data_IF_820871200452
#
_entry.id   IF_820871200452
#
_cell.length_a   1.000
_cell.length_b   1.000
_cell.length_c   1.000
_cell.angle_alpha   90.00
_cell.angle_beta   90.00
_cell.angle_gamma   90.00
#
_symmetry.space_group_name_H-M   'P 1'
#
loop_
_entity.id
_entity.type
_entity.pdbx_description
1 polymer ?
#
# COMPACT_ATOMS: atom_id res chain seq x y z
N UNK A 1 -5.12 -48.84 12.00
CA UNK A 1 -5.42 -48.08 11.69
C UNK A 1 -6.06 -46.94 12.07
N UNK A 2 -6.47 -46.85 13.70
CA UNK A 2 -6.86 -45.61 14.25
C UNK A 2 -5.37 -44.79 14.16
N UNK A 3 -4.15 -45.29 14.47
CA UNK A 3 -2.63 -44.45 15.06
C UNK A 3 -2.99 -43.44 13.67
N UNK A 4 -2.83 -44.13 12.26
CA UNK A 4 -2.58 -43.68 10.86
C UNK A 4 -3.99 -42.56 10.47
N UNK A 5 -4.97 -42.68 11.05
CA UNK A 5 -6.39 -41.99 10.66
C UNK A 5 -5.91 -40.77 11.84
N UNK A 6 -5.26 -40.34 12.84
CA UNK A 6 -5.34 -39.89 14.13
C UNK A 6 -4.03 -38.89 13.74
N UNK A 7 -3.29 -39.54 13.28
CA UNK A 7 -1.82 -39.05 12.36
C UNK A 7 -2.12 -38.27 11.43
N UNK A 8 -2.94 -38.12 10.61
CA UNK A 8 -3.78 -37.61 9.29
C UNK A 8 -4.31 -36.64 9.21
N UNK A 9 -5.29 -36.46 10.79
CA UNK A 9 -6.16 -35.89 11.16
C UNK A 9 -4.91 -34.28 11.57
N UNK A 10 -3.88 -34.90 12.36
CA UNK A 10 -2.77 -33.80 12.77
C UNK A 10 -2.40 -33.16 11.76
N UNK A 11 -2.40 -34.14 10.65
CA UNK A 11 -1.01 -33.24 9.22
C UNK A 11 -1.68 -32.46 8.71
N UNK A 12 -3.32 -32.92 8.50
CA UNK A 12 -4.49 -31.82 7.67
C UNK A 12 -4.70 -30.64 8.22
N UNK A 13 -4.49 -30.65 10.30
CA UNK A 13 -4.51 -29.02 10.82
C UNK A 13 -3.66 -28.85 10.63
N UNK A 14 -2.30 -29.72 10.47
CA UNK A 14 -0.93 -28.25 10.11
C UNK A 14 -0.76 -27.67 8.81
N UNK A 15 -1.44 -28.66 8.12
CA UNK A 15 -1.16 -27.85 6.73
C UNK A 15 -2.65 -27.03 6.37
N UNK A 16 -3.71 -27.07 6.89
CA UNK A 16 -4.33 -25.79 7.13
C UNK A 16 -3.68 -24.41 7.97
N UNK A 17 -3.35 -24.53 8.30
CA UNK A 17 -2.64 -23.48 9.36
C UNK A 17 -1.16 -22.64 8.45
N UNK A 18 -0.76 -23.87 7.86
CA UNK A 18 0.50 -23.31 6.29
C UNK A 18 -0.46 -22.52 5.59
N UNK A 19 -1.63 -23.01 5.02
CA UNK A 19 -2.29 -22.61 4.03
C UNK A 19 -2.81 -21.19 4.32
N UNK A 20 -3.53 -21.36 5.26
CA UNK A 20 -4.02 -19.73 6.16
C UNK A 20 -2.52 -18.57 5.66
N UNK A 21 -1.84 -19.40 6.50
CA UNK A 21 -0.37 -17.78 6.14
C UNK A 21 -0.07 -17.80 5.15
N UNK A 22 0.41 -18.92 4.02
CA UNK A 22 0.16 -18.75 2.41
C UNK A 22 -0.82 -17.19 2.14
N UNK A 23 -1.60 -17.86 2.77
CA UNK A 23 -3.13 -16.85 2.18
C UNK A 23 -2.64 -15.31 1.96
N UNK A 24 -2.63 -15.35 3.56
CA UNK A 24 -3.03 -14.12 3.89
C UNK A 24 -1.62 -13.01 3.58
N UNK A 25 -0.07 -14.05 3.53
CA UNK A 25 1.05 -13.34 2.99
C UNK A 25 0.60 -13.35 1.37
N UNK A 26 0.43 -14.02 0.71
CA UNK A 26 0.12 -13.27 -0.71
C UNK A 26 -1.37 -12.79 -0.92
N UNK A 27 -2.42 -12.53 -0.05
CA UNK A 27 -3.26 -11.05 -0.30
C UNK A 27 -2.64 -9.93 0.27
N UNK A 28 -1.54 -9.95 1.27
CA UNK A 28 -0.61 -8.85 1.43
C UNK A 28 -1.21 -7.84 2.67
N UNK A 29 -1.38 -8.79 3.78
CA UNK A 29 -1.81 -8.86 5.06
C UNK A 29 -0.38 -8.17 5.85
N UNK A 30 -0.49 -7.27 6.58
CA UNK A 30 0.74 -7.04 7.73
C UNK A 30 1.18 -8.30 8.75
N UNK A 31 2.35 -8.20 8.69
CA UNK A 31 3.44 -9.45 9.09
C UNK A 31 2.62 -10.09 10.63
N UNK A 32 2.81 -8.96 12.05
CA UNK A 32 2.33 -8.94 13.16
C UNK A 32 0.21 -9.71 13.08
N UNK A 33 -0.11 -9.13 12.20
CA UNK A 33 -1.53 -9.51 11.84
C UNK A 33 -1.93 -11.33 11.52
N UNK A 34 -0.45 -11.56 10.93
CA UNK A 34 -0.55 -12.94 9.95
C UNK A 34 -0.09 -13.76 10.88
N UNK A 35 0.63 -13.24 11.96
CA UNK A 35 1.60 -14.49 13.24
C UNK A 35 0.51 -14.55 14.02
N UNK A 36 -0.70 -13.29 14.50
CA UNK A 36 -1.62 -13.38 15.42
C UNK A 36 -2.62 -14.02 14.99
N UNK A 37 -3.18 -14.02 13.35
CA UNK A 37 -3.88 -14.88 12.91
C UNK A 37 -3.74 -16.75 13.25
N UNK A 38 -2.47 -16.93 12.68
CA UNK A 38 -2.30 -18.20 12.82
C UNK A 38 -2.16 -18.84 14.49
N UNK A 39 -1.46 -18.07 15.03
CA UNK A 39 -1.74 -18.64 17.02
C UNK A 39 -3.21 -18.88 17.42
N UNK A 40 -4.20 -17.61 17.06
CA UNK A 40 -5.58 -17.65 17.12
C UNK A 40 -5.84 -19.52 16.37
N UNK A 41 -5.87 -19.43 15.29
CA UNK A 41 -6.51 -20.59 14.42
C UNK A 41 -5.76 -22.16 15.16
N UNK A 42 -4.58 -21.90 15.12
CA UNK A 42 -3.98 -22.58 16.05
C UNK A 42 -4.26 -22.98 17.59
N UNK A 43 -4.99 -22.40 17.74
CA UNK A 43 -4.89 -22.49 19.77
C UNK A 43 -6.70 -23.11 19.20
N UNK A 44 -7.49 -23.22 18.42
CA UNK A 44 -8.54 -23.78 18.24
C UNK A 44 -8.41 -25.17 17.95
N UNK A 45 -7.34 -25.19 16.75
CA UNK A 45 -7.69 -27.26 16.49
C UNK A 45 -6.41 -27.70 17.66
N UNK A 46 -5.65 -27.24 18.55
CA UNK A 46 -5.15 -27.95 19.64
C UNK A 46 -4.43 -28.29 18.97
N UNK A 47 -3.09 -27.27 18.17
CA UNK A 47 -1.87 -27.68 17.94
C UNK A 47 -0.84 -26.67 18.15
N UNK A 48 0.08 -27.26 19.16
CA UNK A 48 1.25 -26.35 19.59
C UNK A 48 2.02 -25.86 18.48
N UNK A 49 2.21 -24.21 18.21
CA UNK A 49 3.17 -24.01 16.97
C UNK A 49 3.52 -22.64 17.67
N UNK A 50 4.69 -22.26 16.97
CA UNK A 50 5.33 -21.14 16.33
C UNK A 50 5.53 -20.86 15.61
N UNK A 51 4.60 -18.99 15.02
CA UNK A 51 5.18 -18.55 14.21
C UNK A 51 5.84 -17.52 13.93
N UNK A 52 6.43 -17.12 12.62
CA UNK A 52 7.25 -15.94 12.40
C UNK A 52 6.99 -15.28 10.65
N UNK A 53 6.82 -14.31 10.48
CA UNK A 53 6.58 -13.51 9.48
C UNK A 53 7.52 -12.65 8.90
N UNK A 54 8.53 -12.87 8.38
CA UNK A 54 9.71 -12.49 7.47
C UNK A 54 9.40 -12.03 5.95
N UNK A 55 9.61 -10.24 5.70
CA UNK A 55 9.33 -10.08 4.35
C UNK A 55 10.43 -11.67 3.28
N UNK A 56 9.14 -12.19 2.60
CA UNK A 56 9.52 -12.87 1.60
C UNK A 56 9.95 -14.72 2.46
N UNK A 57 9.52 -14.76 3.58
CA UNK A 57 9.64 -15.99 4.52
C UNK A 57 8.57 -16.43 5.61
N UNK A 58 7.51 -17.32 5.46
CA UNK A 58 7.11 -17.75 6.65
C UNK A 58 7.99 -18.75 6.91
N UNK A 59 8.23 -18.47 8.73
CA UNK A 59 8.49 -20.19 9.35
C UNK A 59 7.70 -20.21 10.23
N UNK A 60 7.36 -21.77 10.44
CA UNK A 60 5.82 -22.13 11.22
C UNK A 60 7.04 -23.72 11.73
N UNK A 61 6.70 -23.47 13.25
CA UNK A 61 7.38 -24.49 13.93
C UNK A 61 6.06 -24.93 14.91
N UNK A 62 6.10 -26.61 14.42
CA UNK A 62 5.10 -27.02 14.88
C UNK A 62 5.95 -27.85 15.94
N UNK A 63 5.55 -27.69 17.48
CA UNK A 63 6.24 -28.67 18.24
C UNK A 63 5.32 -29.85 18.70
N UNK A 64 5.78 -30.93 19.13
CA UNK A 64 4.73 -32.34 19.74
C UNK A 64 5.57 -31.96 21.57
N UNK A 65 4.68 -31.70 22.30
CA UNK A 65 4.76 -31.90 23.71
C UNK A 65 5.35 -33.51 24.22
N UNK A 66 4.53 -34.67 23.59
CA UNK A 66 5.26 -35.75 24.05
C UNK A 66 6.22 -36.46 23.67
N UNK A 67 6.71 -36.34 22.37
CA UNK A 67 8.05 -36.56 21.73
C UNK A 67 9.08 -35.76 22.04
N UNK A 68 8.89 -34.74 22.74
CA UNK A 68 10.01 -33.48 22.50
C UNK A 68 10.29 -32.80 21.21
N UNK A 69 9.81 -33.44 20.17
CA UNK A 69 10.13 -33.00 18.87
C UNK A 69 9.59 -31.72 18.19
N UNK A 70 10.12 -31.19 17.46
CA UNK A 70 10.18 -30.15 16.66
C UNK A 70 10.09 -30.03 15.11
N UNK A 71 9.20 -29.74 14.17
CA UNK A 71 9.20 -29.81 13.03
C UNK A 71 8.67 -28.57 12.54
N UNK A 72 9.66 -27.52 11.93
CA UNK A 72 10.14 -26.45 11.14
C UNK A 72 10.13 -26.27 9.97
N UNK A 73 8.86 -26.12 9.01
CA UNK A 73 8.61 -25.55 7.89
C UNK A 73 9.10 -23.95 7.53
N UNK A 74 10.12 -23.48 6.71
CA UNK A 74 10.52 -22.71 6.01
C UNK A 74 9.54 -22.32 4.61
N UNK A 75 8.71 -21.70 4.20
CA UNK A 75 7.96 -21.19 3.65
C UNK A 75 8.11 -20.21 2.80
N UNK A 76 8.59 -19.80 0.97
CA UNK A 76 8.93 -18.59 0.50
C UNK A 76 7.52 -18.53 0.04
N UNK A 77 7.54 -16.86 0.41
CA UNK A 77 6.15 -16.08 -0.20
C UNK A 77 6.42 -15.37 -0.78
N UNK A 78 6.16 -14.67 -2.03
CA UNK A 78 6.40 -13.31 -2.48
C UNK A 78 4.77 -12.81 -1.64
N UNK A 79 4.86 -11.48 -1.72
CA UNK A 79 3.68 -10.52 -1.51
C UNK A 79 3.37 -10.09 -2.37
N UNK A 80 2.09 -10.29 -2.83
CA UNK A 80 1.06 -9.48 -3.58
C UNK A 80 0.11 -8.25 -2.91
N UNK A 81 -0.49 -7.75 -3.49
CA UNK A 81 -1.99 -6.88 -2.77
C UNK A 81 -3.26 -7.40 -3.68
N UNK A 82 -3.89 -7.59 -3.10
CA UNK A 82 -5.09 -8.22 -3.52
C UNK A 82 -6.22 -7.94 -2.13
N UNK A 83 -6.77 -6.54 -2.11
CA UNK A 83 -8.03 -6.37 -1.18
C UNK A 83 -9.37 -7.32 -1.53
N UNK A 84 -9.77 -7.70 -2.48
CA UNK A 84 -10.54 -8.47 -2.26
C UNK A 84 -10.44 -10.05 -1.68
N UNK A 85 -9.12 -10.71 -2.39
CA UNK A 85 -8.59 -11.80 -2.00
C UNK A 85 -8.71 -11.94 -0.16
N UNK A 86 -7.98 -10.35 -0.04
CA UNK A 86 -8.01 -10.72 1.46
C UNK A 86 -9.16 -10.50 2.37
N UNK A 87 -9.75 -9.47 2.27
CA UNK A 87 -11.10 -9.86 3.06
C UNK A 87 -11.86 -11.44 2.91
N UNK A 88 -11.82 -12.18 2.17
CA UNK A 88 -12.30 -13.46 1.88
C UNK A 88 -11.31 -14.56 2.68
N UNK A 89 -9.96 -14.94 2.34
CA UNK A 89 -9.34 -15.16 3.59
C UNK A 89 -9.30 -15.25 5.04
N UNK A 90 -9.64 -13.68 5.31
CA UNK A 90 -9.60 -13.06 6.62
C UNK A 90 -11.06 -13.52 7.22
N UNK A 91 -12.17 -14.02 6.18
CA UNK A 91 -13.24 -14.56 6.86
C UNK A 91 -13.33 -16.27 7.17
N UNK A 92 -12.54 -16.68 6.31
CA UNK A 92 -12.54 -18.25 6.08
C UNK A 92 -11.59 -18.05 7.53
N UNK A 93 -10.57 -17.60 7.63
CA UNK A 93 -9.64 -17.67 8.98
C UNK A 93 -10.38 -16.98 10.53
N UNK A 94 -11.13 -16.47 10.60
CA UNK A 94 -12.61 -16.02 11.66
C UNK A 94 -13.22 -17.25 11.85
N UNK A 95 -13.90 -17.51 10.57
CA UNK A 95 -15.04 -18.65 10.72
C UNK A 95 -13.85 -20.26 11.18
N UNK A 96 -13.09 -20.42 10.91
CA UNK A 96 -11.67 -21.32 11.43
C UNK A 96 -11.51 -21.36 12.59
N UNK A 97 -11.58 -19.92 13.29
CA UNK A 97 -11.63 -19.85 14.48
C UNK A 97 -12.18 -19.37 15.16
N UNK A 98 -13.62 -19.68 15.05
CA UNK A 98 -14.95 -19.66 15.51
C UNK A 98 -15.22 -21.17 16.07
N UNK A 99 -14.54 -22.21 14.67
CA UNK A 99 -15.16 -23.51 14.66
C UNK A 99 -16.70 -23.20 13.87
N UNK A 100 -16.88 -21.99 12.95
CA UNK A 100 -18.33 -22.30 12.27
C UNK A 100 -17.94 -23.15 11.14
N UNK A 101 -16.35 -23.66 10.14
CA UNK A 101 -16.15 -24.09 9.06
C UNK A 101 -15.16 -25.13 9.57
N UNK A 102 -16.00 -26.41 8.83
CA UNK A 102 -14.66 -27.67 9.06
C UNK A 102 -13.34 -27.47 8.30
N UNK A 103 -12.05 -27.74 9.28
CA UNK A 103 -10.82 -28.26 8.20
C UNK A 103 -10.87 -28.51 6.46
N UNK A 104 -11.66 -29.66 6.07
CA UNK A 104 -11.12 -29.93 4.82
C UNK A 104 -12.10 -28.96 3.63
N UNK A 105 -13.30 -28.39 4.06
CA UNK A 105 -13.76 -27.26 3.66
C UNK A 105 -13.14 -25.77 3.42
N UNK A 106 -12.40 -25.76 4.84
CA UNK A 106 -12.10 -24.30 4.55
C UNK A 106 -10.37 -24.82 3.84
N UNK A 107 -9.68 -25.61 3.80
CA UNK A 107 -8.50 -25.93 3.30
C UNK A 107 -9.04 -25.85 1.88
N UNK A 108 -10.05 -25.75 1.43
CA UNK A 108 -10.82 -26.13 -0.31
C UNK A 108 -10.72 -24.63 -0.77
N UNK A 109 -11.15 -24.22 0.19
CA UNK A 109 -11.38 -22.61 0.01
C UNK A 109 -9.97 -21.58 -0.22
N UNK A 110 -9.48 -22.11 0.79
CA UNK A 110 -8.03 -21.26 0.89
C UNK A 110 -7.19 -21.66 -0.46
N UNK A 111 -7.51 -22.96 -1.08
CA UNK A 111 -6.94 -22.83 -2.10
C UNK A 111 -7.40 -22.54 -3.82
N UNK A 112 -8.60 -22.25 -3.86
CA UNK A 112 -9.69 -21.63 -4.54
C UNK A 112 -8.78 -20.04 -4.80
N UNK A 113 -8.29 -19.35 -3.36
CA UNK A 113 -7.93 -17.79 -3.45
C UNK A 113 -6.53 -18.18 -3.79
N UNK A 114 -5.98 -18.93 -3.27
CA UNK A 114 -3.92 -18.95 -4.14
C UNK A 114 -4.23 -19.78 -5.27
N UNK A 115 -5.00 -20.26 -5.66
CA UNK A 115 -4.95 -21.08 -7.31
C UNK A 115 -5.57 -19.83 -8.12
N UNK A 116 -6.59 -19.31 -7.60
CA UNK A 116 -7.74 -17.95 -8.45
C UNK A 116 -7.07 -17.16 -9.35
N UNK A 117 -7.51 -16.67 -10.12
CA UNK A 117 -7.13 -15.27 -11.49
C UNK A 117 -7.10 -14.15 -9.95
N UNK A 118 -6.36 -13.02 -10.69
CA UNK A 118 -6.25 -11.88 -9.86
C UNK A 118 -7.55 -11.29 -10.28
N UNK A 119 -8.23 -10.83 -9.17
CA UNK A 119 -9.49 -9.69 -9.20
C UNK A 119 -9.75 -9.18 -10.42
N UNK A 120 -9.15 -8.57 -11.15
CA UNK A 120 -9.25 -7.83 -11.81
C UNK A 120 -8.03 -8.21 -13.32
N UNK A 121 -9.38 -7.86 -14.06
CA UNK A 121 -8.17 -8.10 -15.67
C UNK A 121 -7.27 -7.60 -16.07
N UNK A 122 -5.94 -7.88 -16.46
CA UNK A 122 -4.85 -7.10 -16.90
C UNK A 122 -5.47 -5.67 -17.43
N UNK A 123 -6.17 -5.60 -18.17
CA UNK A 123 -6.44 -4.26 -19.07
C UNK A 123 -7.49 -3.45 -18.45
N UNK A 124 -8.45 -3.85 -17.45
CA UNK A 124 -8.62 -3.36 -16.02
C UNK A 124 -7.81 -2.67 -15.24
N UNK A 125 -6.89 -3.08 -14.81
CA UNK A 125 -5.68 -2.72 -14.17
C UNK A 125 -5.37 -1.44 -14.75
N UNK A 126 -4.42 -1.66 -15.83
CA UNK A 126 -3.70 -0.88 -16.88
C UNK A 126 -4.59 0.10 -16.87
N UNK A 127 -6.05 0.52 -17.94
CA UNK A 127 -7.20 1.39 -17.18
C UNK A 127 -7.09 2.08 -16.19
N UNK A 128 -7.02 1.22 -14.92
CA UNK A 128 -6.98 2.09 -13.76
C UNK A 128 -5.85 2.88 -13.33
N UNK A 129 -4.66 2.22 -13.97
CA UNK A 129 -3.43 3.49 -14.08
C UNK A 129 -3.56 4.30 -14.71
N UNK A 130 -4.19 4.38 -15.99
CA UNK A 130 -4.95 6.16 -16.57
C UNK A 130 -5.33 6.51 -15.74
N UNK A 131 -6.79 6.26 -15.43
CA UNK A 131 -7.65 7.13 -14.55
C UNK A 131 -6.75 7.51 -13.19
N UNK A 132 -6.30 6.96 -12.48
CA UNK A 132 -5.61 7.36 -11.13
C UNK A 132 -4.44 8.55 -11.44
N UNK A 133 -3.73 8.36 -12.35
CA UNK A 133 -2.75 9.64 -12.68
C UNK A 133 -3.24 10.39 -12.71
N UNK A 134 -4.45 10.63 -14.30
CA UNK A 134 -5.02 11.18 -14.64
C UNK A 134 -5.44 12.16 -13.58
N UNK A 135 -6.57 11.95 -12.62
CA UNK A 135 -7.10 12.18 -11.30
C UNK A 135 -6.10 12.95 -10.26
N UNK A 136 -5.15 12.13 -10.16
CA UNK A 136 -4.18 13.08 -9.06
C UNK A 136 -3.33 14.06 -9.39
N UNK A 137 -3.23 14.13 -10.74
CA UNK A 137 -2.59 15.28 -11.20
C UNK A 137 -3.12 16.94 -11.00
N UNK A 138 -4.24 16.97 -10.76
CA UNK A 138 -5.03 18.10 -10.19
C UNK A 138 -5.28 17.85 -9.09
N UNK A 139 -5.53 17.04 -8.59
CA UNK A 139 -5.56 16.56 -6.98
C UNK A 139 -5.01 16.60 -5.72
N UNK A 140 -3.37 16.53 -6.05
CA UNK A 140 -2.30 17.11 -5.10
C UNK A 140 -1.56 17.82 -5.69
N UNK A 141 -1.25 17.98 -7.15
CA UNK A 141 -0.04 18.74 -7.86
C UNK A 141 -0.73 20.89 -8.14
N UNK A 142 -1.91 20.64 -8.21
CA UNK A 142 -2.67 21.91 -8.94
C UNK A 142 -2.83 21.52 -10.61
N UNK A 143 -2.40 20.65 -11.04
CA UNK A 143 -2.50 20.04 -12.45
C UNK A 143 -3.63 20.89 -13.17
N UNK A 144 -3.54 21.19 -14.38
CA UNK A 144 -4.33 21.78 -15.80
C UNK A 144 -4.79 20.72 -16.53
N UNK A 145 -5.82 20.85 -17.13
CA UNK A 145 -6.86 19.56 -17.75
C UNK A 145 -5.82 18.84 -19.00
N UNK A 146 -5.25 19.90 -19.68
CA UNK A 146 -4.29 19.19 -20.41
C UNK A 146 -2.68 18.69 -19.50
N UNK A 147 -2.50 18.86 -18.24
CA UNK A 147 -1.82 17.73 -17.25
C UNK A 147 -2.61 16.38 -16.94
N UNK A 148 -3.82 16.31 -16.97
CA UNK A 148 -4.36 15.74 -16.55
C UNK A 148 -4.52 14.31 -17.59
N UNK A 149 -4.56 14.72 -19.07
CA UNK A 149 -4.52 13.52 -20.16
C UNK A 149 -3.54 13.20 -20.53
N UNK A 150 -2.33 14.46 -20.43
CA UNK A 150 -1.04 13.88 -20.83
C UNK A 150 -0.38 13.06 -19.54
N UNK A 151 -0.74 13.19 -17.92
CA UNK A 151 -0.74 12.05 -17.05
C UNK A 151 -1.70 10.88 -17.44
N UNK A 152 -2.67 11.09 -17.82
CA UNK A 152 -3.28 9.59 -17.68
C UNK A 152 -2.69 8.44 -19.44
N UNK A 153 -1.88 9.49 -20.49
CA UNK A 153 -1.23 8.80 -21.17
C UNK A 153 -0.12 7.61 -20.63
N UNK A 154 1.22 8.50 -19.77
CA UNK A 154 2.11 8.33 -18.93
C UNK A 154 1.49 7.29 -18.19
N UNK A 155 0.44 7.08 -17.43
CA UNK A 155 0.15 6.53 -16.78
C UNK A 155 -0.44 4.94 -17.21
N UNK A 156 -1.23 5.06 -18.29
CA UNK A 156 -1.16 3.82 -18.97
C UNK A 156 -0.24 3.21 -19.86
N UNK A 157 0.80 3.91 -20.02
CA UNK A 157 1.89 3.68 -20.38
C UNK A 157 3.22 2.50 -19.27
N UNK A 158 2.89 3.24 -17.88
CA UNK A 158 3.58 3.20 -16.65
C UNK A 158 2.38 1.58 -16.64
N UNK A 159 1.45 1.41 -16.44
CA UNK A 159 0.49 0.23 -16.39
C UNK A 159 0.83 -0.81 -17.07
N UNK A 160 1.02 -0.20 -18.67
CA UNK A 160 1.44 -1.46 -19.89
C UNK A 160 2.92 -2.09 -19.03
N UNK A 161 4.09 -1.21 -19.13
CA UNK A 161 5.47 -1.56 -18.72
C UNK A 161 5.50 -2.60 -17.40
N UNK A 162 4.18 -2.33 -16.49
CA UNK A 162 4.31 -3.53 -14.93
C UNK A 162 3.54 -4.16 -15.31
N UNK A 163 3.02 -4.26 -16.30
CA UNK A 163 2.37 -5.68 -16.89
C UNK A 163 3.57 -6.54 -17.85
N UNK A 164 4.65 -6.11 -18.42
CA UNK A 164 5.93 -6.35 -18.72
C UNK A 164 6.74 -6.79 -17.86
N UNK A 165 6.70 -6.23 -16.69
CA UNK A 165 7.75 -6.26 -15.79
C UNK A 165 7.95 -7.85 -14.88
N UNK A 166 6.57 -7.78 -15.15
CA UNK A 166 5.90 -9.27 -14.23
C UNK A 166 6.10 -10.55 -15.09
N UNK A 167 6.48 -10.30 -16.16
CA UNK A 167 7.15 -11.81 -17.27
C UNK A 167 8.42 -11.55 -17.35
N UNK A 168 9.49 -10.36 -17.48
CA UNK A 168 10.87 -9.92 -17.75
C UNK A 168 11.48 -10.29 -16.64
N UNK A 169 12.10 -10.98 -15.89
CA UNK A 169 12.42 -10.70 -14.23
C UNK A 169 13.87 -9.57 -14.61
N UNK A 170 14.10 -9.69 -15.71
CA UNK A 170 15.71 -8.56 -15.81
C UNK A 170 14.85 -7.34 -16.09
N UNK A 171 13.82 -6.92 -16.53
CA UNK A 171 12.92 -5.66 -16.89
C UNK A 171 12.62 -5.15 -14.96
N UNK A 172 12.31 -6.12 -14.01
CA UNK A 172 11.28 -5.92 -13.21
C UNK A 172 12.82 -4.70 -12.25
N UNK A 173 14.34 -5.81 -12.67
CA UNK A 173 15.64 -4.77 -11.82
C UNK A 173 15.84 -3.66 -11.53
N UNK A 174 15.25 -3.19 -12.98
CA UNK A 174 15.75 -1.79 -13.65
C UNK A 174 14.62 -1.00 -13.71
N UNK A 175 13.20 -1.41 -13.73
CA UNK A 175 12.16 -0.85 -13.41
C UNK A 175 11.70 0.14 -13.46
N UNK A 176 12.16 1.09 -12.30
CA UNK A 176 11.95 2.28 -11.81
C UNK A 176 12.67 3.20 -12.47
N UNK A 177 13.86 3.37 -13.10
CA UNK A 177 14.40 4.18 -14.18
C UNK A 177 14.14 4.12 -15.58
N UNK A 178 13.82 2.51 -15.31
CA UNK A 178 13.17 3.00 -17.26
C UNK A 178 12.01 3.35 -17.44
N UNK A 179 11.03 3.46 -16.42
CA UNK A 179 9.63 4.37 -16.46
C UNK A 179 10.30 5.66 -16.36
N UNK A 180 11.12 6.00 -15.42
CA UNK A 180 11.22 7.47 -14.74
C UNK A 180 12.15 8.26 -16.67
N UNK A 181 13.06 8.28 -16.40
CA UNK A 181 13.89 8.57 -17.22
C UNK A 181 13.27 8.99 -18.72
N UNK A 182 12.37 7.85 -19.59
CA UNK A 182 11.38 8.51 -20.43
C UNK A 182 10.67 9.84 -19.99
N UNK A 183 9.45 9.21 -18.54
CA UNK A 183 8.77 10.31 -18.39
C UNK A 183 9.11 11.21 -18.20
N UNK A 184 10.46 11.78 -17.53
CA UNK A 184 11.16 13.32 -17.68
C UNK A 184 11.68 14.02 -18.40
N UNK A 185 11.83 13.03 -19.64
CA UNK A 185 12.29 13.33 -20.80
C UNK A 185 11.50 14.04 -21.95
N UNK A 186 10.16 13.35 -21.85
CA UNK A 186 9.24 13.90 -22.63
C UNK A 186 8.36 14.85 -22.21
N UNK A 187 8.03 14.65 -20.58
CA UNK A 187 7.51 15.68 -20.06
C UNK A 187 8.16 16.97 -20.07
N UNK A 188 9.65 17.15 -20.03
CA UNK A 188 10.44 18.39 -20.09
C UNK A 188 10.64 19.01 -21.64
N UNK A 189 10.20 17.96 -22.65
CA UNK A 189 10.23 18.28 -24.01
C UNK A 189 8.66 19.00 -24.07
N UNK A 190 7.56 18.51 -23.44
CA UNK A 190 6.38 19.53 -23.60
C UNK A 190 6.46 20.75 -22.12
N UNK A 191 6.96 20.60 -21.57
CA UNK A 191 7.17 21.96 -20.58
C UNK A 191 6.37 23.19 -21.10
N UNK A 192 6.36 23.59 -21.86
CA UNK A 192 5.77 25.02 -22.10
C UNK A 192 3.95 24.68 -22.51
N UNK A 193 3.66 22.93 -22.31
CA UNK A 193 1.85 23.51 -22.30
C UNK A 193 1.90 22.67 -20.94
N UNK A 194 2.78 21.63 -20.17
CA UNK A 194 2.26 21.31 -18.96
C UNK A 194 2.98 21.55 -17.98
N UNK A 195 2.66 21.39 -16.79
CA UNK A 195 3.23 21.72 -15.35
C UNK A 195 4.33 20.18 -14.95
N UNK A 196 5.54 20.23 -15.16
CA UNK A 196 6.13 19.24 -15.37
C UNK A 196 6.06 18.66 -13.58
N UNK A 197 6.38 19.07 -13.12
CA UNK A 197 5.93 18.63 -11.57
C UNK A 197 4.62 17.66 -11.30
N UNK A 198 3.17 18.12 -11.68
CA UNK A 198 2.36 17.22 -11.67
C UNK A 198 2.05 16.32 -12.55
N UNK A 199 3.17 16.08 -13.71
CA UNK A 199 2.32 15.54 -14.78
C UNK A 199 3.60 14.01 -14.61
N UNK A 200 5.23 14.32 -14.04
CA UNK A 200 5.95 13.02 -14.04
C UNK A 200 5.66 12.52 -12.21
N UNK A 201 5.13 13.10 -11.55
CA UNK A 201 4.97 12.24 -10.35
C UNK A 201 3.24 11.76 -10.20
N UNK A 202 2.28 12.66 -10.76
CA UNK A 202 1.02 12.03 -11.39
C UNK A 202 1.62 10.62 -12.29
N UNK A 203 2.15 10.27 -12.66
CA UNK A 203 1.94 9.24 -13.44
C UNK A 203 2.80 8.19 -13.12
N UNK A 204 3.44 8.44 -11.84
CA UNK A 204 4.43 7.52 -11.25
C UNK A 204 3.28 7.30 -10.10
N UNK A 205 2.07 7.62 -9.87
CA UNK A 205 2.12 8.12 -8.27
C UNK A 205 1.20 6.37 -8.11
N UNK A 206 0.95 5.26 -8.59
CA UNK A 206 0.94 3.76 -8.26
C UNK A 206 2.08 3.18 -8.36
N UNK A 207 3.36 3.47 -8.97
CA UNK A 207 4.78 3.13 -8.56
C UNK A 207 5.03 3.43 -7.11
N UNK A 208 4.75 5.01 -6.44
CA UNK A 208 5.24 5.06 -5.20
C UNK A 208 4.69 4.39 -4.25
N UNK A 209 6.05 3.73 -3.38
CA UNK A 209 5.45 2.56 -2.61
C UNK A 209 5.08 3.14 -0.92
N UNK A 210 3.83 3.98 -1.40
CA UNK A 210 3.19 4.12 -0.32
C UNK A 210 2.96 3.78 1.05
N UNK A 211 1.84 2.64 0.53
CA UNK A 211 1.21 1.85 1.54
C UNK A 211 2.41 1.09 2.03
N UNK A 212 3.81 1.13 1.21
CA UNK A 212 5.00 -0.28 1.96
C UNK A 212 5.57 1.39 2.99
N UNK A 213 5.59 2.38 2.76
CA UNK A 213 5.91 3.45 3.71
C UNK A 213 5.48 3.11 4.82
N UNK A 214 4.10 3.53 4.86
CA UNK A 214 2.63 3.49 6.06
C UNK A 214 3.52 1.50 6.77
N UNK A 215 2.86 1.08 6.12
CA UNK A 215 2.84 -0.06 7.02
C UNK A 215 4.41 -0.18 7.73
N UNK A 216 5.61 0.27 6.96
CA UNK A 216 6.78 0.02 7.32
C UNK A 216 6.99 0.47 9.00
N UNK A 217 6.86 1.81 9.13
CA UNK A 217 6.48 2.39 10.37
C UNK A 217 5.39 2.09 11.54
N UNK A 218 4.52 2.10 11.15
CA UNK A 218 3.08 1.04 11.89
C UNK A 218 3.90 0.05 12.31
N UNK A 219 4.35 -1.04 11.27
CA UNK A 219 5.11 -2.69 12.12
C UNK A 219 6.29 -1.67 12.86
N UNK A 220 7.20 -0.88 12.91
CA UNK A 220 8.07 -0.42 13.48
C UNK A 220 7.49 0.02 14.71
N UNK A 221 6.42 0.89 14.59
CA UNK A 221 5.35 1.25 16.26
C UNK A 221 4.41 0.12 16.94
N UNK A 222 4.02 -0.86 16.37
CA UNK A 222 4.11 -2.11 17.04
C UNK A 222 4.77 -3.22 17.32
N UNK A 223 6.27 -2.25 17.40
CA UNK A 223 7.18 -3.24 18.19
C UNK A 223 7.59 -4.61 17.20
N UNK A 224 7.37 -4.72 15.87
CA UNK A 224 7.42 -5.51 14.98
C UNK A 224 8.87 -4.95 13.90
N UNK A 225 10.24 -4.96 15.10
CA UNK A 225 11.30 -4.33 14.19
C UNK A 225 11.90 -4.89 12.82
N UNK A 226 11.70 -5.78 13.00
CA UNK A 226 12.43 -6.78 11.83
C UNK A 226 11.74 -6.93 10.35
N UNK A 227 10.37 -6.99 10.86
CA UNK A 227 9.23 -6.49 9.27
C UNK A 227 9.88 -5.24 8.93
N UNK A 228 9.34 -4.32 10.11
CA UNK A 228 9.12 -2.75 10.14
C UNK A 228 9.99 -2.30 9.33
N UNK A 229 11.61 -2.40 9.99
CA UNK A 229 12.99 -2.20 9.51
C UNK A 229 13.30 -2.48 7.67
N UNK A 230 13.32 -3.69 7.54
CA UNK A 230 12.91 -4.32 6.17
C UNK A 230 12.54 -3.52 5.36
N UNK A 231 11.25 -3.49 5.60
CA UNK A 231 10.41 -2.65 4.53
C UNK A 231 10.66 -1.13 4.51
N UNK A 232 11.06 -0.70 5.58
CA UNK A 232 11.22 0.94 5.29
C UNK A 232 12.37 1.16 4.40
N UNK A 233 13.56 0.42 4.95
CA UNK A 233 14.66 0.05 4.13
C UNK A 233 14.52 0.22 2.52
N UNK A 234 13.76 -0.89 2.28
CA UNK A 234 13.54 -1.15 0.92
C UNK A 234 12.72 0.20 -0.27
N UNK A 235 11.56 0.97 0.64
CA UNK A 235 10.42 1.98 0.47
C UNK A 235 11.28 2.97 0.10
N UNK A 236 12.69 3.07 0.90
CA UNK A 236 13.37 4.43 0.94
C UNK A 236 14.45 4.36 -0.46
N UNK A 237 14.92 3.25 -0.37
CA UNK A 237 15.85 2.84 -1.73
C UNK A 237 15.01 2.99 -2.96
N UNK A 238 13.59 2.39 -2.65
CA UNK A 238 12.74 2.34 -4.09
C UNK A 238 12.04 3.94 -4.27
N UNK A 239 11.97 4.81 -3.57
CA UNK A 239 12.02 5.86 -4.29
C UNK A 239 13.02 6.77 -4.16
N UNK A 240 14.43 6.60 -4.10
CA UNK A 240 15.43 7.08 -4.68
C UNK A 240 16.21 6.51 -5.93
N UNK A 241 15.38 5.46 -6.35
CA UNK A 241 15.65 5.25 -7.66
C UNK A 241 15.03 5.79 -8.20
N UNK A 242 13.13 5.40 -8.29
CA UNK A 242 12.33 6.52 -9.13
C UNK A 242 13.11 8.14 -9.11
N UNK A 243 13.34 8.88 -8.02
CA UNK A 243 13.92 9.93 -7.77
C UNK A 243 15.30 9.96 -8.89
N UNK A 244 16.14 9.48 -8.61
CA UNK A 244 17.20 9.42 -9.79
C UNK A 244 16.81 9.06 -11.43
N UNK A 245 15.66 8.31 -11.15
CA UNK A 245 15.78 8.35 -12.72
C UNK A 245 15.18 9.74 -13.58
N UNK A 246 13.76 10.30 -12.30
CA UNK A 246 13.82 11.78 -13.06
C UNK A 246 14.93 12.44 -12.99
N UNK A 247 15.68 12.69 -12.43
CA UNK A 247 16.87 13.61 -11.89
C UNK A 247 18.09 12.71 -13.53
N UNK A 248 18.38 12.15 -13.48
CA UNK A 248 19.06 11.08 -14.77
C UNK A 248 18.37 12.00 -15.93
N UNK A 249 17.15 11.78 -16.62
CA UNK A 249 16.17 12.30 -17.62
C UNK A 249 15.94 13.78 -17.75
N UNK A 250 16.25 14.34 -16.26
CA UNK A 250 15.92 15.83 -16.37
C UNK A 250 17.59 16.83 -16.67
N UNK A 251 18.81 15.41 -16.35
CA UNK A 251 20.17 15.44 -16.86
C UNK A 251 20.51 15.84 -18.42
N UNK A 252 19.53 14.60 -19.05
CA UNK A 252 19.96 13.92 -20.48
C UNK A 252 19.20 15.26 -21.24
N UNK A 253 18.21 15.74 -20.55
CA UNK A 253 17.29 16.88 -21.03
C UNK A 253 18.03 18.22 -21.24
N UNK A 254 18.80 18.63 -20.10
CA UNK A 254 19.84 19.80 -19.78
C UNK A 254 20.78 19.70 -21.19
N UNK A 255 21.38 18.61 -21.28
CA UNK A 255 22.77 18.15 -22.46
C UNK A 255 22.60 18.31 -23.48
N UNK A 256 21.34 18.49 -23.85
CA UNK A 256 20.68 18.59 -25.16
C UNK A 256 19.90 19.83 -25.60
N UNK A 257 19.27 20.66 -24.32
CA UNK A 257 19.39 22.04 -24.45
C UNK A 257 19.67 22.81 -23.69
N UNK A 258 20.86 23.59 -23.46
CA UNK A 258 21.53 24.08 -22.56
C UNK A 258 21.06 25.31 -22.46
N UNK A 259 19.96 26.05 -23.11
CA UNK A 259 19.36 27.31 -22.99
C UNK A 259 18.49 27.95 -22.31
N UNK A 260 17.40 26.29 -21.67
CA UNK A 260 16.26 26.47 -20.86
C UNK A 260 16.80 26.42 -19.61
N UNK A 261 16.78 27.22 -18.64
CA UNK A 261 16.53 27.12 -17.30
C UNK A 261 14.98 26.66 -16.97
N UNK A 262 15.44 25.39 -16.18
CA UNK A 262 13.81 24.65 -15.86
C UNK A 262 13.57 24.64 -14.93
N UNK A 263 12.56 25.59 -13.64
CA UNK A 263 12.43 24.85 -12.56
C UNK A 263 11.54 23.84 -12.47
N UNK A 264 12.16 22.73 -12.51
CA UNK A 264 11.39 21.13 -12.16
C UNK A 264 10.62 20.98 -10.86
N UNK A 265 10.53 22.00 -9.91
CA UNK A 265 9.99 21.91 -8.58
C UNK A 265 9.06 23.01 -8.59
N UNK A 266 8.54 24.34 -9.90
CA UNK A 266 7.83 25.00 -9.67
C UNK A 266 6.77 25.00 -9.56
N UNK A 267 5.88 25.84 -8.77
CA UNK A 267 4.00 25.80 -8.51
C UNK A 267 3.69 25.73 -10.14
N UNK A 268 2.60 24.95 -9.87
CA UNK A 268 1.91 24.95 -11.31
C UNK A 268 1.06 26.50 -11.63
N UNK A 269 1.13 27.16 -12.74
CA UNK A 269 0.00 28.00 -12.79
C UNK A 269 -1.19 28.62 -12.70
N UNK A 270 -1.75 27.04 -13.49
CA UNK A 270 -3.22 27.05 -14.18
C UNK A 270 -3.61 26.28 -13.48
N UNK A 271 -4.02 26.45 -12.22
CA UNK A 271 -4.76 25.39 -11.08
C UNK A 271 -6.36 25.26 -11.60
N UNK A 272 -6.76 24.18 -11.48
CA UNK A 272 -8.29 23.85 -11.87
C UNK A 272 -8.75 24.46 -10.44
N UNK A 273 -9.79 24.63 -10.73
CA UNK A 273 -11.29 25.56 -9.84
C UNK A 273 -11.16 24.00 -8.77
N UNK A 274 -10.91 24.25 -7.40
CA UNK A 274 -11.57 23.16 -6.44
C UNK A 274 -12.49 22.89 -5.99
N UNK A 275 -13.44 23.03 -6.79
CA UNK A 275 -14.66 21.89 -7.06
C UNK A 275 -14.88 20.83 -7.88
N UNK A 276 -13.80 21.02 -9.09
CA UNK A 276 -13.60 19.16 -9.11
C UNK A 276 -13.18 18.35 -8.65
N UNK A 277 -12.40 18.59 -7.20
CA UNK A 277 -11.94 17.71 -6.21
C UNK A 277 -13.32 16.95 -6.01
N UNK A 278 -14.67 17.01 -5.87
CA UNK A 278 -15.69 15.87 -5.92
C UNK A 278 -15.35 15.14 -6.84
N UNK A 279 -14.91 15.16 -7.72
CA UNK A 279 -15.23 14.51 -8.84
C UNK A 279 -13.84 13.51 -9.01
N UNK A 280 -12.81 13.99 -8.85
CA UNK A 280 -11.13 13.33 -8.82
C UNK A 280 -11.10 12.79 -7.57
N UNK A 281 -11.81 12.80 -6.38
CA UNK A 281 -11.41 12.16 -5.05
C UNK A 281 -11.98 10.75 -5.36
N UNK A 282 -13.00 10.94 -5.65
CA UNK A 282 -13.86 9.55 -5.86
C UNK A 282 -13.14 8.34 -7.46
N UNK A 283 -13.33 9.37 -8.42
CA UNK A 283 -11.91 8.37 -9.51
C UNK A 283 -10.65 7.94 -9.10
N UNK A 284 -9.71 8.73 -8.90
CA UNK A 284 -8.69 8.45 -8.11
C UNK A 284 -8.94 7.80 -7.00
N UNK A 285 -9.43 7.14 -5.84
CA UNK A 285 -9.79 6.21 -5.20
C UNK A 285 -10.55 4.69 -5.86
N UNK A 286 -10.95 5.05 -6.91
CA UNK A 286 -11.65 3.64 -7.60
C UNK A 286 -10.33 3.31 -8.28
N UNK A 287 -9.44 4.00 -9.19
CA UNK A 287 -8.53 3.64 -9.86
C UNK A 287 -7.77 2.80 -8.91
N UNK A 288 -6.94 3.50 -7.84
CA UNK A 288 -6.10 3.16 -6.84
C UNK A 288 -6.39 1.71 -6.58
N UNK A 289 -8.26 1.75 -5.65
CA UNK A 289 -8.86 0.10 -5.83
C UNK A 289 -9.05 -0.73 -6.33
N UNK A 290 -9.05 -0.51 -7.75
CA UNK A 290 -9.09 -1.25 -8.80
C UNK A 290 -7.64 -2.07 -9.05
N UNK A 291 -6.49 -1.18 -9.16
CA UNK A 291 -5.25 -1.80 -8.92
C UNK A 291 -4.44 -2.42 -7.84
N UNK A 292 -5.08 -2.14 -6.63
CA UNK A 292 -4.98 -2.91 -5.63
C UNK A 292 -5.88 -4.36 -5.34
N UNK A 293 -6.45 -4.33 -6.35
CA UNK A 293 -7.85 -5.88 -6.49
C UNK A 293 -8.62 -5.77 -5.46
N UNK A 294 -9.25 -4.44 -5.66
CA UNK A 294 -10.79 -4.02 -4.12
C UNK A 294 -12.00 -4.62 -5.33
N UNK A 295 -12.40 -5.06 -4.24
CA UNK A 295 -14.07 -5.42 -5.12
C UNK A 295 -14.98 -4.42 -5.31
N UNK A 296 -15.69 -4.05 -6.44
CA UNK A 296 -16.77 -3.36 -6.49
C UNK A 296 -17.54 -3.08 -5.01
N UNK A 297 -17.77 -3.50 -4.55
CA UNK A 297 -18.82 -3.08 -3.43
C UNK A 297 -17.67 -2.45 -1.94
N UNK A 298 -16.27 -2.69 -2.49
CA UNK A 298 -15.24 -2.15 -1.33
C UNK A 298 -14.95 -1.11 -1.69
N UNK A 299 -15.24 -0.46 -3.30
CA UNK A 299 -15.46 0.74 -3.69
C UNK A 299 -15.70 1.99 -2.97
N UNK A 300 -17.04 2.18 -2.58
CA UNK A 300 -17.69 2.60 -1.76
C UNK A 300 -17.37 3.18 -0.54
N UNK A 301 -16.80 2.31 0.58
CA UNK A 301 -16.37 2.55 1.80
C UNK A 301 -14.74 3.26 1.90
N UNK A 302 -14.20 2.21 0.72
CA UNK A 302 -13.29 3.60 0.47
C UNK A 302 -13.11 4.72 0.13
N UNK A 303 -14.21 4.90 -0.94
CA UNK A 303 -14.33 6.78 -1.21
C UNK A 303 -14.84 7.29 -0.58
N UNK A 304 -15.20 6.76 0.77
CA UNK A 304 -16.72 7.59 1.98
C UNK A 304 -15.24 7.81 2.88
N UNK A 305 -14.50 6.80 3.08
CA UNK A 305 -12.97 6.96 4.08
C UNK A 305 -11.72 8.20 3.44
N UNK A 306 -11.72 7.78 2.33
CA UNK A 306 -10.89 9.09 1.34
C UNK A 306 -11.66 10.75 1.57
N UNK A 307 -12.53 10.59 1.40
CA UNK A 307 -13.41 12.17 1.03
C UNK A 307 -13.38 12.20 2.57
N UNK A 308 -13.63 11.64 3.92
CA UNK A 308 -13.30 12.13 5.18
C UNK A 308 -11.94 12.54 5.22
N UNK A 309 -11.30 11.58 5.02
CA UNK A 309 -9.26 12.05 5.25
C UNK A 309 -9.19 13.44 4.57
N UNK A 310 -9.63 13.23 3.34
CA UNK A 310 -9.06 14.70 2.51
C UNK A 310 -9.59 15.89 3.03
N UNK A 311 -11.41 15.68 3.23
CA UNK A 311 -11.61 16.96 3.14
C UNK A 311 -10.82 17.48 4.94
N UNK A 312 -10.45 16.70 5.77
CA UNK A 312 -9.70 16.55 7.47
C UNK A 312 -8.57 17.79 6.83
N UNK A 313 -8.07 16.64 6.05
CA UNK A 313 -6.60 17.24 5.64
C UNK A 313 -6.28 18.75 4.92
N UNK A 314 -7.55 18.68 4.30
CA UNK A 314 -7.54 20.22 3.10
C UNK A 314 -7.92 21.32 4.63
N UNK A 315 -8.80 21.31 5.32
CA UNK A 315 -8.75 21.93 6.25
C UNK A 315 -7.47 22.57 6.93
N UNK A 316 -7.39 21.67 7.43
CA UNK A 316 -5.88 21.61 8.13
C UNK A 316 -5.23 22.02 7.73
N UNK A 317 -4.95 21.94 6.70
CA UNK A 317 -3.72 22.34 5.99
C UNK A 317 -3.66 23.78 5.72
N UNK A 318 -4.93 24.16 5.24
CA UNK A 318 -5.29 25.63 5.55
C UNK A 318 -4.74 26.21 6.85
N UNK A 319 -5.17 26.12 7.60
CA UNK A 319 -5.24 26.23 9.11
C UNK A 319 -3.77 26.17 9.70
N UNK A 320 -2.88 25.34 9.71
CA UNK A 320 -1.48 25.30 10.02
C UNK A 320 -0.51 25.62 8.92
N UNK A 321 -0.64 26.49 7.95
CA UNK A 321 0.27 27.02 7.39
C UNK A 321 1.33 25.99 6.86
N UNK A 322 0.21 24.32 6.31
CA UNK A 322 1.07 23.17 5.29
C UNK A 322 1.95 22.64 6.57
N UNK A 323 1.83 22.44 8.39
CA UNK A 323 2.77 21.64 8.59
C UNK A 323 3.08 20.41 8.01
N UNK A 324 4.38 19.46 8.07
CA UNK A 324 4.20 17.97 7.56
C UNK A 324 3.73 17.51 8.94
N UNK A 325 3.73 17.49 10.05
CA UNK A 325 3.43 16.76 11.31
C UNK A 325 2.23 16.87 11.43
N UNK A 326 1.54 17.88 11.67
CA UNK A 326 0.36 18.21 12.50
C UNK A 326 -1.34 17.67 11.08
N UNK A 327 -0.89 18.07 9.98
CA UNK A 327 -2.17 17.83 8.77
C UNK A 327 -1.81 16.55 8.87
N UNK A 328 -1.14 16.26 7.99
CA UNK A 328 -0.98 14.08 8.21
C UNK A 328 -1.40 13.47 8.99
N UNK A 329 -1.30 13.67 10.73
CA UNK A 329 -1.54 13.06 11.54
C UNK A 329 -3.23 13.37 12.18
N UNK A 330 -3.94 14.77 11.93
CA UNK A 330 -5.18 14.78 12.18
C UNK A 330 -6.16 14.11 10.84
N UNK A 331 -5.28 14.03 9.87
CA UNK A 331 -6.45 13.55 8.70
C UNK A 331 -5.94 11.91 8.83
N UNK A 332 -5.40 11.24 9.31
CA UNK A 332 -5.23 9.96 9.37
C UNK A 332 -6.20 9.45 11.01
N UNK A 333 -6.10 10.62 11.53
CA UNK A 333 -6.73 9.96 12.90
C UNK A 333 -8.54 10.54 12.52
N UNK A 334 -8.88 11.03 11.48
CA UNK A 334 -10.30 10.84 11.34
C UNK A 334 -10.42 9.97 10.28
N UNK A 335 -9.33 9.12 9.33
CA UNK A 335 -9.40 7.83 8.64
C UNK A 335 -9.91 6.97 9.70
N UNK A 336 -8.71 6.45 10.37
CA UNK A 336 -8.95 5.79 11.49
C UNK A 336 -9.98 5.62 12.46
N UNK A 337 -10.88 7.17 12.90
CA UNK A 337 -12.11 6.87 13.34
C UNK A 337 -13.26 6.76 12.53
N UNK A 338 -13.26 6.77 10.89
CA UNK A 338 -14.13 6.01 10.37
C UNK A 338 -14.15 4.55 10.10
N UNK A 339 -12.89 4.47 9.43
CA UNK A 339 -12.11 3.13 9.05
C UNK A 339 -12.77 1.85 10.65
N UNK A 340 -12.57 2.48 11.98
CA UNK A 340 -12.86 1.74 12.90
C UNK A 340 -14.36 1.54 13.53
N UNK A 341 -15.22 2.94 13.05
CA UNK A 341 -16.43 2.75 13.37
C UNK A 341 -16.93 2.12 12.37
N UNK A 342 -16.60 2.04 11.00
CA UNK A 342 -17.66 1.12 9.94
C UNK A 342 -17.16 -0.35 10.42
N UNK A 343 -15.76 -0.88 10.93
CA UNK A 343 -15.39 -2.12 11.00
C UNK A 343 -16.52 -2.31 11.95
N UNK A 344 -16.74 -1.47 13.07
CA UNK A 344 -17.52 -2.02 14.43
C UNK A 344 -19.01 -2.32 13.99
N UNK A 345 -19.82 -1.17 13.17
CA UNK A 345 -20.79 -1.41 12.62
C UNK A 345 -21.14 -2.56 11.65
N UNK A 346 -20.64 -2.51 10.38
CA UNK A 346 -20.72 -3.68 9.54
C UNK A 346 -19.93 -5.06 10.07
N UNK A 347 -19.01 -5.01 11.41
CA UNK A 347 -18.48 -6.44 11.49
C UNK A 347 -17.23 -6.82 10.24
N UNK A 348 -17.05 -5.96 9.01
CA UNK A 348 -16.31 -6.51 8.22
C UNK A 348 -15.04 -5.90 8.25
N UNK A 349 -14.23 -6.21 7.86
CA UNK A 349 -12.68 -5.73 7.72
C UNK A 349 -12.24 -4.41 7.35
N UNK A 350 -11.97 -3.48 9.02
CA UNK A 350 -11.13 -2.21 8.72
C UNK A 350 -10.19 -1.57 8.09
N UNK A 351 -9.15 -2.67 7.56
CA UNK A 351 -8.38 -2.42 6.62
C UNK A 351 -9.09 -1.87 5.08
N UNK A 352 -9.75 -2.76 4.91
CA UNK A 352 -10.51 -2.06 3.38
C UNK A 352 -10.63 -0.84 3.29
N UNK A 353 -11.62 0.55 3.93
CA UNK A 353 -11.74 1.60 4.04
C UNK A 353 -10.25 2.18 4.26
N UNK A 354 -9.94 2.15 4.95
CA UNK A 354 -8.25 2.82 5.32
C UNK A 354 -7.21 2.71 4.43
N UNK A 355 -7.30 1.85 3.54
CA UNK A 355 -6.72 1.30 2.55
C UNK A 355 -6.89 2.49 1.15
N UNK A 356 -7.99 2.29 0.94
CA UNK A 356 -8.43 3.92 0.55
C UNK A 356 -7.81 5.19 0.80
N UNK A 357 -7.99 5.71 1.76
CA UNK A 357 -8.26 6.44 2.03
C UNK A 357 -6.18 7.09 2.71
N UNK A 358 -5.53 5.72 3.44
CA UNK A 358 -4.16 6.17 4.03
C UNK A 358 -3.74 5.91 2.59
N UNK A 359 -3.89 5.73 1.43
CA UNK A 359 -3.09 5.84 0.53
C UNK A 359 -2.84 7.39 -0.56
N UNK A 360 -3.97 7.87 -0.14
CA UNK A 360 -3.86 8.95 -0.47
C UNK A 360 -3.42 10.47 -0.04
N UNK A 361 -3.19 10.06 1.87
CA UNK A 361 -2.60 10.98 2.75
C UNK A 361 -1.29 10.46 2.28
N UNK A 362 -0.55 9.13 2.28
CA UNK A 362 0.53 8.79 2.22
C UNK A 362 1.61 9.88 1.36
N UNK A 363 2.93 9.65 1.96
CA UNK A 363 4.21 10.48 1.90
C UNK A 363 4.73 10.26 0.34
N UNK A 364 3.91 9.44 -0.57
CA UNK A 364 4.87 8.54 -1.55
C UNK A 364 5.90 10.05 -2.96
N UNK A 365 4.25 10.66 -2.60
CA UNK A 365 4.63 12.23 -3.68
C UNK A 365 5.42 13.24 -2.80
N UNK A 366 5.81 13.56 -1.49
CA UNK A 366 6.41 14.30 -1.01
C UNK A 366 8.38 13.46 -1.17
N UNK A 367 7.91 12.36 -0.89
CA UNK A 367 9.10 11.91 -0.97
C UNK A 367 9.93 12.25 -1.97
N UNK A 368 9.28 11.69 -3.17
CA UNK A 368 9.97 11.99 -4.51
C UNK A 368 9.93 12.79 -4.82
N UNK A 369 9.65 14.32 -4.65
CA UNK A 369 9.91 15.55 -4.36
C UNK A 369 11.39 15.73 -3.92
N UNK A 370 11.02 15.61 -2.47
CA UNK A 370 12.44 15.76 -2.08
C UNK A 370 13.73 14.80 -2.30
N UNK A 371 13.37 13.73 -2.72
CA UNK A 371 14.49 13.06 -3.20
C UNK A 371 15.15 13.65 -4.73
N UNK A 372 13.86 14.24 -6.09
CA UNK A 372 14.13 14.97 -6.45
C UNK A 372 15.60 15.71 -6.50
N UNK A 373 15.21 17.02 -5.36
CA UNK A 373 15.74 17.69 -4.98
C UNK A 373 17.36 17.40 -4.80
N UNK A 374 17.69 16.10 -4.35
CA UNK A 374 19.55 15.36 -4.02
C UNK A 374 19.78 15.79 -5.47
N UNK A 375 19.26 15.37 -6.41
CA UNK A 375 19.95 15.15 -8.10
C UNK A 375 19.72 16.21 -8.70
N UNK A 376 18.80 17.38 -8.33
CA UNK A 376 18.97 18.29 -8.80
C UNK A 376 19.53 19.56 -8.35
N UNK A 377 21.49 19.58 -8.79
CA UNK A 377 22.14 19.87 -8.30
C UNK A 377 22.09 21.62 -8.23
N UNK A 378 20.67 21.99 -8.10
CA UNK A 378 20.66 23.77 -7.97
C UNK A 378 20.33 23.95 -6.29
N UNK A 379 19.80 23.06 -5.86
CA UNK A 379 19.53 23.24 -4.13
C UNK A 379 20.43 22.05 -3.08
N UNK A 380 21.43 22.27 -2.48
CA UNK A 380 22.64 21.07 -1.41
C UNK A 380 21.77 21.20 -0.41
N UNK A 381 21.00 22.33 0.08
CA UNK A 381 20.36 22.43 1.41
C UNK A 381 19.03 21.56 1.36
N UNK A 382 17.91 21.13 0.33
CA UNK A 382 17.25 21.03 0.71
C UNK A 382 17.13 19.42 0.56
N UNK A 383 17.93 18.40 0.05
CA UNK A 383 18.65 17.29 -0.03
C UNK A 383 18.66 16.32 1.29
N UNK A 384 19.01 16.35 2.23
CA UNK A 384 19.01 16.09 3.32
C UNK A 384 17.72 15.99 4.16
N UNK A 385 17.05 16.88 3.47
CA UNK A 385 15.57 16.64 4.45
C UNK A 385 14.65 15.52 4.29
N UNK A 386 14.89 15.26 2.94
CA UNK A 386 13.51 14.14 2.50
C UNK A 386 13.29 13.02 3.66
N UNK A 387 14.42 12.38 4.14
CA UNK A 387 14.35 11.32 5.15
C UNK A 387 14.00 11.91 5.66
N UNK A 388 13.73 12.80 6.64
CA UNK A 388 13.47 13.20 7.76
C UNK A 388 11.70 13.49 7.21
N UNK A 389 11.40 14.22 6.44
CA UNK A 389 9.96 14.63 6.12
C UNK A 389 9.29 13.07 5.87
N UNK A 390 9.67 12.38 5.44
CA UNK A 390 8.92 10.95 4.75
C UNK A 390 8.92 10.04 6.15
N UNK A 391 9.51 10.38 7.04
CA UNK A 391 9.79 9.21 8.26
C UNK A 391 8.28 10.26 9.29
N UNK A 392 8.50 11.66 9.16
CA UNK A 392 7.71 12.36 9.84
C UNK A 392 6.91 12.17 9.74
N UNK A 393 6.39 12.42 8.07
CA UNK A 393 5.08 12.47 8.03
C UNK A 393 4.41 10.75 8.17
N UNK A 394 5.14 9.60 7.85
CA UNK A 394 4.64 8.21 8.66
C UNK A 394 4.34 8.06 10.17
N UNK A 395 5.54 9.01 10.70
CA UNK A 395 5.23 8.62 12.00
C UNK A 395 3.61 9.67 12.49
N UNK A 396 3.25 10.79 11.86
CA UNK A 396 2.59 11.32 12.04
C UNK A 396 0.93 10.42 11.41
N UNK A 397 1.27 10.14 10.78
CA UNK A 397 -0.09 8.86 9.66
C UNK A 397 -0.45 7.75 11.21
N UNK A 398 1.06 7.33 11.43
CA UNK A 398 0.64 6.36 12.64
C UNK A 398 0.72 6.96 14.18
N UNK A 399 0.44 7.73 14.09
CA UNK A 399 0.19 8.64 15.22
C UNK A 399 -1.60 9.20 15.22
N UNK A 400 -2.13 9.58 14.35
CA UNK A 400 -3.59 9.09 14.39
C UNK A 400 -4.12 7.94 14.42
N UNK A 401 -3.84 7.33 13.48
CA UNK A 401 -4.44 5.58 13.24
C UNK A 401 -4.77 5.12 14.67
N UNK A 402 -3.19 4.94 15.66
CA UNK A 402 -3.25 4.34 16.83
C UNK A 402 -4.11 5.52 18.03
N UNK A 403 -4.30 6.54 17.50
CA UNK A 403 -5.15 7.07 18.82
C UNK A 403 -6.91 6.90 18.39
N UNK A 404 -6.80 7.08 16.90
CA UNK A 404 -8.40 6.92 16.52
C UNK A 404 -8.51 5.02 17.39
N UNK A 405 -7.55 4.43 17.00
CA UNK A 405 -7.94 2.94 17.36
C UNK A 405 -8.50 3.04 19.34
N UNK A 406 -7.55 3.79 19.97
CA UNK A 406 -7.65 4.21 21.32
C UNK A 406 -8.99 4.91 21.62
N UNK A 407 -9.55 5.72 20.82
CA UNK A 407 -11.13 6.46 20.95
C UNK A 407 -12.10 5.33 20.52
N UNK A 408 -12.25 4.69 19.81
CA UNK A 408 -13.15 3.12 19.75
C UNK A 408 -12.99 2.31 20.25
N UNK A 409 -12.12 1.91 20.54
CA UNK A 409 -11.73 0.35 21.70
C UNK A 409 -10.78 0.79 22.43
N UNK A 410 -11.24 1.48 23.73
CA UNK A 410 -10.71 1.89 24.66
C UNK A 410 -10.60 1.24 26.18
N UNK A 411 -10.87 0.03 26.01
CA UNK A 411 -11.22 -1.08 26.99
C UNK A 411 -10.09 -2.40 26.05
N UNK A 412 -9.66 -2.03 25.03
CA UNK A 412 -9.17 -3.53 24.28
C UNK A 412 -10.32 -3.47 23.72
N UNK A 413 -10.01 -4.58 22.29
CA UNK A 413 -10.79 -4.80 21.14
C UNK A 413 -11.50 -6.61 21.62
N UNK A 414 -11.93 -6.63 22.95
CA UNK A 414 -12.39 -8.06 23.48
C UNK A 414 -12.97 -8.52 22.59
N UNK A 415 -13.61 -8.46 21.39
CA UNK A 415 -14.34 -9.41 20.74
C UNK A 415 -13.78 -8.92 19.24
N UNK A 416 -13.14 -10.13 18.41
CA UNK A 416 -13.31 -10.16 17.22
C UNK A 416 -13.10 -9.29 15.70
N UNK A 417 -12.04 -8.59 16.35
CA UNK A 417 -11.66 -7.93 14.65
C UNK A 417 -10.55 -8.93 14.11
N UNK A 418 -9.70 -9.37 13.86
CA UNK A 418 -8.65 -10.19 13.67
C UNK A 418 -7.77 -8.97 13.06
N UNK A 419 -8.05 -8.16 12.08
CA UNK A 419 -7.25 -6.98 10.78
C UNK A 419 -8.28 -5.64 11.27
N UNK A 420 -8.18 -5.17 12.77
CA UNK A 420 -8.21 -3.69 12.81
C UNK A 420 -7.05 -3.17 12.94
N UNK A 421 -6.66 -1.68 12.99
CA UNK A 421 -5.15 -0.79 12.90
C UNK A 421 -5.05 -0.98 14.55
#
# INVERSE_FOLDING_TARGET
MAIASEIADILQRQDIIIKLGKSLVRTGAPSHRIEAAMEKVSKRLDIVGSYAVLPGLIIVTFGDVETHTSETHLIRCSRSLDIGKLERAYRIASCLARGETDVPEAADLLDDILKGPPTWKPISIILAYALSSACVAPLFFNGSWTDCWVSAIFGLAVGALTYISEKIPMFSNVFEMAITIPIAVIALALHPYICFAAVAISAIVIALPGYSLTCSVMELSARNLVSGSIHLVYALIYVLFLAFGIGYGCSIWRLSHPDVDLNVLGACQNSLNPYWTFLFLPLSTIGLGTVYGADVHQWFPMVLDSAVGYSVYYFVDKYTHSSAVITPSVGAFALGLFGNLYARVTKRLAFVPLMGGTIILVPGSIGVRGAISLFDGSNVEGGSSFVFQVLGIALSLTLGLFLANLVVYPKGKKRSVFLGF
#
